data_IF_275325068906
#
_entry.id   IF_275325068906
#
_cell.length_a   1.000
_cell.length_b   1.000
_cell.length_c   1.000
_cell.angle_alpha   90.00
_cell.angle_beta   90.00
_cell.angle_gamma   90.00
#
_symmetry.space_group_name_H-M   'P 1'
#
loop_
_entity.id
_entity.type
_entity.pdbx_description
1 polymer ?
2 polymer ?
3 water ?
#
# COMPACT_ATOMS: atom_id res chain seq x y z
N UNK A 17 1.60 2.75 31.36
CA UNK A 17 2.49 1.92 32.16
C UNK A 17 1.80 1.33 33.39
N UNK A 18 0.50 1.09 33.26
CA UNK A 18 -0.35 0.72 34.39
C UNK A 18 -0.33 -0.78 34.69
N UNK A 19 0.55 -1.55 34.07
CA UNK A 19 0.50 -2.98 34.32
C UNK A 19 1.15 -3.31 35.66
N UNK A 20 0.88 -4.52 36.16
CA UNK A 20 1.31 -4.88 37.51
C UNK A 20 2.70 -5.54 37.50
N UNK A 21 3.58 -5.05 38.37
CA UNK A 21 4.94 -5.55 38.48
C UNK A 21 5.26 -5.75 39.95
N UNK A 22 6.33 -6.49 40.23
CA UNK A 22 6.83 -6.55 41.60
C UNK A 22 8.35 -6.62 41.61
N UNK A 23 8.93 -6.38 42.78
CA UNK A 23 10.39 -6.37 42.96
C UNK A 23 11.06 -5.39 42.01
N UNK A 24 10.47 -4.21 41.84
CA UNK A 24 11.04 -3.23 40.94
C UNK A 24 12.16 -2.45 41.63
N UNK A 25 13.26 -2.26 40.93
CA UNK A 25 14.41 -1.53 41.44
C UNK A 25 14.96 -0.68 40.29
N UNK A 26 15.31 0.56 40.58
CA UNK A 26 16.09 1.29 39.61
C UNK A 26 17.40 0.54 39.41
N UNK A 27 17.90 0.55 38.18
CA UNK A 27 19.01 -0.32 37.86
C UNK A 27 19.80 0.38 36.76
N UNK A 28 20.93 0.99 37.12
CA UNK A 28 21.63 1.80 36.14
C UNK A 28 22.25 0.98 35.02
N UNK A 29 22.17 -0.34 35.09
CA UNK A 29 22.54 -1.15 33.93
C UNK A 29 21.43 -1.21 32.87
N UNK A 30 20.22 -0.79 33.19
CA UNK A 30 19.16 -0.72 32.18
C UNK A 30 19.33 0.60 31.44
N UNK A 31 19.21 0.56 30.12
CA UNK A 31 19.38 1.76 29.31
C UNK A 31 18.06 2.54 29.30
N UNK A 32 18.09 3.79 29.74
CA UNK A 32 16.88 4.59 29.86
C UNK A 32 16.58 5.27 28.52
N UNK A 33 15.32 5.24 28.10
CA UNK A 33 14.97 5.92 26.87
C UNK A 33 15.15 7.42 27.04
N UNK A 34 15.51 8.09 25.95
CA UNK A 34 15.75 9.53 25.99
C UNK A 34 14.53 10.34 25.58
N UNK A 35 13.54 9.70 24.96
CA UNK A 35 12.34 10.35 24.47
C UNK A 35 11.20 9.34 24.59
N UNK A 36 9.97 9.82 24.40
CA UNK A 36 8.81 8.94 24.54
C UNK A 36 8.89 7.74 23.61
N UNK A 37 9.30 7.96 22.37
CA UNK A 37 9.36 6.86 21.42
C UNK A 37 10.63 6.04 21.54
N UNK A 38 11.57 6.49 22.38
CA UNK A 38 12.88 5.90 22.41
C UNK A 38 12.95 4.54 23.02
N UNK A 39 11.84 3.96 23.50
CA UNK A 39 12.04 2.71 24.21
C UNK A 39 12.47 1.59 23.23
N UNK A 40 12.00 1.61 21.97
CA UNK A 40 12.47 0.57 21.01
C UNK A 40 13.97 0.57 20.84
N UNK A 41 14.55 1.75 20.58
CA UNK A 41 15.99 1.88 20.39
C UNK A 41 16.78 1.57 21.66
N UNK A 42 16.24 1.94 22.82
CA UNK A 42 16.90 1.59 24.07
C UNK A 42 16.95 0.08 24.26
N UNK A 43 15.84 -0.60 23.97
CA UNK A 43 15.80 -2.07 23.99
C UNK A 43 16.78 -2.64 22.98
N UNK A 44 16.82 -2.03 21.79
CA UNK A 44 17.72 -2.49 20.75
C UNK A 44 19.16 -2.38 21.18
N UNK A 45 19.53 -1.28 21.85
CA UNK A 45 20.90 -1.16 22.35
C UNK A 45 21.22 -2.27 23.36
N UNK A 46 20.30 -2.58 24.28
CA UNK A 46 20.55 -3.64 25.25
C UNK A 46 20.58 -5.02 24.59
N UNK A 47 19.71 -5.26 23.59
CA UNK A 47 19.71 -6.53 22.89
C UNK A 47 21.05 -6.77 22.19
N UNK A 48 21.56 -5.75 21.50
CA UNK A 48 22.88 -5.87 20.86
C UNK A 48 23.98 -6.02 21.90
N UNK A 49 23.91 -5.26 22.99
CA UNK A 49 24.93 -5.36 24.03
C UNK A 49 25.09 -6.78 24.53
N UNK A 50 23.98 -7.48 24.71
CA UNK A 50 24.00 -8.86 25.19
C UNK A 50 24.74 -9.77 24.23
N UNK A 51 24.86 -9.37 22.97
CA UNK A 51 25.57 -10.13 21.96
C UNK A 51 26.89 -9.48 21.58
N UNK A 52 27.46 -8.68 22.49
CA UNK A 52 28.81 -8.11 22.33
C UNK A 52 28.88 -7.13 21.16
N UNK A 53 27.78 -6.44 20.87
CA UNK A 53 27.72 -5.40 19.85
C UNK A 53 27.25 -4.13 20.53
N UNK A 54 28.00 -3.04 20.33
CA UNK A 54 27.88 -1.83 21.15
C UNK A 54 27.49 -0.65 20.23
N UNK A 55 26.20 -0.35 20.20
CA UNK A 55 25.64 0.68 19.33
C UNK A 55 24.65 1.49 20.16
N UNK A 56 24.79 2.81 20.15
CA UNK A 56 23.94 3.62 21.03
C UNK A 56 22.52 3.71 20.46
N UNK A 57 21.56 4.00 21.35
CA UNK A 57 20.18 4.08 20.88
C UNK A 57 19.99 5.20 19.86
N UNK A 58 20.76 6.29 19.99
CA UNK A 58 20.65 7.38 19.01
C UNK A 58 21.00 6.90 17.61
N UNK A 59 22.02 6.05 17.48
CA UNK A 59 22.39 5.54 16.16
C UNK A 59 21.37 4.52 15.67
N UNK A 60 20.78 3.72 16.57
CA UNK A 60 19.71 2.82 16.14
C UNK A 60 18.50 3.64 15.65
N UNK A 61 18.12 4.67 16.40
CA UNK A 61 17.06 5.57 15.97
C UNK A 61 15.91 5.60 16.97
N UNK A 62 15.81 6.66 17.76
CA UNK A 62 14.82 6.71 18.83
C UNK A 62 13.41 7.00 18.31
N UNK A 63 13.22 7.03 16.99
CA UNK A 63 11.89 7.11 16.39
C UNK A 63 11.29 5.75 16.05
N UNK A 64 12.08 4.69 16.10
CA UNK A 64 11.65 3.36 15.66
C UNK A 64 10.65 2.78 16.66
N UNK A 65 9.44 2.51 16.17
CA UNK A 65 8.41 1.95 17.03
C UNK A 65 7.89 0.61 16.55
N UNK A 66 7.86 0.34 15.23
CA UNK A 66 7.26 -0.93 14.83
C UNK A 66 8.30 -2.05 14.88
N UNK A 67 7.80 -3.29 15.06
CA UNK A 67 8.69 -4.44 15.14
C UNK A 67 9.45 -4.62 13.83
N UNK A 68 8.78 -4.34 12.71
CA UNK A 68 9.46 -4.41 11.41
C UNK A 68 10.63 -3.46 11.38
N UNK A 69 10.40 -2.20 11.74
CA UNK A 69 11.48 -1.23 11.61
C UNK A 69 12.59 -1.50 12.62
N UNK A 70 12.24 -1.98 13.81
CA UNK A 70 13.26 -2.28 14.81
C UNK A 70 14.09 -3.49 14.42
N UNK A 71 13.45 -4.60 14.01
CA UNK A 71 14.26 -5.74 13.57
C UNK A 71 15.12 -5.36 12.38
N UNK A 72 14.57 -4.57 11.44
CA UNK A 72 15.35 -4.18 10.26
C UNK A 72 16.59 -3.42 10.68
N UNK A 73 16.45 -2.52 11.66
CA UNK A 73 17.59 -1.73 12.10
C UNK A 73 18.62 -2.59 12.83
N UNK A 74 18.16 -3.50 13.70
CA UNK A 74 19.13 -4.39 14.34
C UNK A 74 19.91 -5.19 13.31
N UNK A 75 19.27 -5.56 12.20
CA UNK A 75 19.98 -6.31 11.16
C UNK A 75 20.91 -5.44 10.33
N UNK A 76 21.01 -4.14 10.61
CA UNK A 76 22.11 -3.34 10.07
C UNK A 76 23.37 -3.46 10.91
N UNK A 77 23.27 -3.91 12.16
CA UNK A 77 24.44 -4.02 13.03
C UNK A 77 24.72 -5.44 13.43
N UNK A 78 23.83 -6.37 13.08
CA UNK A 78 23.94 -7.76 13.45
C UNK A 78 23.24 -8.53 12.33
N UNK A 79 22.98 -9.81 12.54
CA UNK A 79 22.26 -10.58 11.54
C UNK A 79 21.28 -11.52 12.24
N UNK A 80 20.18 -11.86 11.56
CA UNK A 80 19.31 -12.89 12.10
C UNK A 80 18.19 -12.43 13.01
N UNK A 81 17.94 -11.13 13.12
CA UNK A 81 16.86 -10.63 13.96
C UNK A 81 15.51 -10.78 13.27
N UNK A 82 14.51 -11.20 14.02
CA UNK A 82 13.13 -11.31 13.56
C UNK A 82 12.29 -10.25 14.27
N UNK A 83 11.31 -9.71 13.56
CA UNK A 83 10.32 -8.81 14.15
C UNK A 83 8.94 -9.33 13.75
N UNK A 84 8.33 -10.15 14.62
CA UNK A 84 7.11 -10.92 14.33
C UNK A 84 6.09 -10.81 15.47
N UNK A 85 4.82 -10.99 15.11
CA UNK A 85 3.76 -11.19 16.10
C UNK A 85 3.83 -12.64 16.52
N UNK A 86 4.03 -12.88 17.82
CA UNK A 86 4.29 -14.21 18.34
C UNK A 86 3.17 -14.61 19.29
N UNK A 87 2.83 -15.91 19.29
CA UNK A 87 1.78 -16.40 20.17
C UNK A 87 2.18 -16.29 21.64
N UNK A 88 1.19 -15.97 22.50
CA UNK A 88 1.44 -15.98 23.94
C UNK A 88 2.12 -17.27 24.36
N UNK A 89 1.75 -18.38 23.73
CA UNK A 89 2.25 -19.70 24.11
C UNK A 89 3.73 -19.90 23.82
N UNK A 90 4.37 -19.02 23.05
CA UNK A 90 5.78 -19.16 22.74
C UNK A 90 6.70 -18.40 23.70
N UNK A 91 6.16 -17.91 24.83
CA UNK A 91 6.94 -17.12 25.79
C UNK A 91 8.25 -17.82 26.16
N UNK A 92 8.16 -19.09 26.57
CA UNK A 92 9.36 -19.75 27.08
C UNK A 92 10.31 -20.08 25.93
N UNK A 93 9.77 -20.37 24.74
CA UNK A 93 10.66 -20.62 23.61
C UNK A 93 11.40 -19.35 23.21
N UNK A 94 10.75 -18.18 23.34
CA UNK A 94 11.46 -16.93 23.07
C UNK A 94 12.59 -16.74 24.07
N UNK A 95 12.31 -16.92 25.35
CA UNK A 95 13.35 -16.65 26.34
C UNK A 95 14.48 -17.65 26.29
N UNK A 96 14.22 -18.86 25.77
CA UNK A 96 15.31 -19.81 25.54
C UNK A 96 16.32 -19.31 24.54
N UNK A 97 15.99 -18.31 23.71
CA UNK A 97 16.97 -17.82 22.76
C UNK A 97 17.92 -16.77 23.35
N UNK A 98 17.69 -16.35 24.57
CA UNK A 98 18.37 -15.19 25.14
C UNK A 98 17.41 -14.04 25.37
N UNK A 99 17.96 -12.84 25.48
CA UNK A 99 17.08 -11.68 25.64
C UNK A 99 16.32 -11.38 24.34
N UNK A 100 15.12 -10.82 24.50
CA UNK A 100 14.32 -10.42 23.35
C UNK A 100 13.49 -9.21 23.76
N UNK A 101 12.95 -8.51 22.78
CA UNK A 101 12.17 -7.30 23.03
C UNK A 101 10.68 -7.58 22.84
N UNK A 102 9.87 -7.09 23.78
CA UNK A 102 8.43 -7.32 23.79
C UNK A 102 7.73 -5.97 23.78
N UNK A 103 6.73 -5.82 22.92
CA UNK A 103 5.93 -4.59 22.90
C UNK A 103 4.77 -4.74 23.88
N UNK A 104 4.78 -3.91 24.92
CA UNK A 104 3.72 -3.87 25.91
C UNK A 104 2.67 -2.87 25.47
N UNK A 105 1.40 -3.25 25.56
CA UNK A 105 0.36 -2.31 25.13
C UNK A 105 -0.84 -2.52 26.05
N UNK A 106 -0.93 -1.70 27.10
CA UNK A 106 -1.97 -1.89 28.10
C UNK A 106 -3.26 -1.17 27.69
N UNK A 107 -4.35 -1.55 28.37
CA UNK A 107 -5.66 -1.03 28.06
C UNK A 107 -5.66 0.49 28.19
N UNK A 108 -6.32 1.15 27.24
CA UNK A 108 -6.39 2.59 27.28
C UNK A 108 -5.20 3.31 26.72
N UNK A 109 -4.06 2.64 26.53
CA UNK A 109 -2.90 3.33 26.00
C UNK A 109 -3.04 3.58 24.50
N UNK A 110 -2.59 4.74 24.05
CA UNK A 110 -2.51 5.05 22.64
C UNK A 110 -1.17 4.67 22.03
N UNK A 111 -0.23 4.17 22.83
CA UNK A 111 1.10 3.83 22.33
C UNK A 111 1.55 2.52 22.95
N UNK A 112 2.39 1.81 22.22
CA UNK A 112 3.09 0.65 22.74
C UNK A 112 4.35 1.08 23.46
N UNK A 113 4.90 0.15 24.24
CA UNK A 113 6.10 0.44 25.03
C UNK A 113 6.98 -0.81 24.97
N UNK A 114 8.14 -0.68 24.34
CA UNK A 114 9.08 -1.80 24.25
C UNK A 114 9.77 -2.02 25.59
N UNK A 115 9.85 -3.28 26.02
CA UNK A 115 10.68 -3.66 27.16
C UNK A 115 11.59 -4.82 26.73
N UNK A 116 12.67 -5.00 27.47
CA UNK A 116 13.60 -6.10 27.23
C UNK A 116 13.22 -7.26 28.15
N UNK A 117 12.97 -8.43 27.59
CA UNK A 117 12.67 -9.61 28.39
C UNK A 117 13.99 -10.33 28.62
N UNK A 118 14.50 -10.24 29.84
CA UNK A 118 15.84 -10.79 30.12
C UNK A 118 15.81 -12.31 30.23
N UNK A 119 14.71 -12.84 30.73
CA UNK A 119 14.57 -14.27 30.92
C UNK A 119 13.41 -14.53 31.83
N UNK A 120 13.34 -15.77 32.29
CA UNK A 120 12.30 -16.21 33.21
C UNK A 120 12.99 -16.84 34.41
N UNK A 121 12.54 -16.50 35.61
CA UNK A 121 13.22 -17.02 36.79
C UNK A 121 12.70 -18.43 37.08
N UNK A 122 13.20 -19.00 38.17
CA UNK A 122 12.92 -20.42 38.45
C UNK A 122 11.46 -20.66 38.78
N UNK A 123 10.77 -19.66 39.32
CA UNK A 123 9.33 -19.73 39.53
C UNK A 123 8.52 -19.41 38.28
N UNK A 124 9.16 -19.15 37.15
CA UNK A 124 8.45 -18.88 35.92
C UNK A 124 8.06 -17.44 35.70
N UNK A 125 8.36 -16.54 36.65
CA UNK A 125 8.14 -15.12 36.42
C UNK A 125 9.03 -14.59 35.30
N UNK A 126 8.56 -13.53 34.65
CA UNK A 126 9.31 -12.89 33.57
C UNK A 126 10.13 -11.75 34.16
N UNK A 127 11.40 -11.70 33.81
CA UNK A 127 12.32 -10.66 34.28
C UNK A 127 12.38 -9.60 33.20
N UNK A 128 12.07 -8.35 33.54
CA UNK A 128 11.93 -7.26 32.58
C UNK A 128 12.96 -6.19 32.89
N UNK A 129 13.67 -5.71 31.85
CA UNK A 129 14.44 -4.48 31.93
C UNK A 129 13.65 -3.41 31.18
N UNK A 130 13.19 -2.39 31.89
CA UNK A 130 12.24 -1.43 31.31
C UNK A 130 12.93 -0.09 31.11
N UNK A 131 13.04 0.39 29.86
CA UNK A 131 13.75 1.65 29.63
C UNK A 131 12.96 2.90 30.02
N UNK A 132 11.71 2.75 30.46
CA UNK A 132 10.92 3.92 30.84
C UNK A 132 11.61 4.72 31.93
N UNK A 133 11.90 4.07 33.04
CA UNK A 133 12.68 4.70 34.10
C UNK A 133 14.04 4.05 34.25
N UNK A 134 14.37 3.05 33.43
CA UNK A 134 15.60 2.33 33.66
C UNK A 134 15.49 1.51 34.94
N UNK A 135 14.55 0.57 34.94
CA UNK A 135 14.35 -0.29 36.10
C UNK A 135 14.28 -1.74 35.66
N UNK A 136 14.46 -2.61 36.65
CA UNK A 136 14.29 -4.04 36.50
C UNK A 136 13.15 -4.47 37.41
N UNK A 137 12.24 -5.30 36.90
CA UNK A 137 11.18 -5.80 37.73
C UNK A 137 10.76 -7.17 37.22
N UNK A 138 9.87 -7.81 37.95
CA UNK A 138 9.28 -9.08 37.56
C UNK A 138 7.79 -8.90 37.30
N UNK A 139 7.27 -9.79 36.46
CA UNK A 139 5.84 -9.92 36.22
C UNK A 139 5.50 -11.40 36.22
N UNK A 140 4.31 -11.73 36.70
CA UNK A 140 3.83 -13.10 36.52
C UNK A 140 3.72 -13.39 35.03
N UNK A 141 3.89 -14.66 34.65
CA UNK A 141 3.76 -15.01 33.25
C UNK A 141 2.38 -14.63 32.72
N UNK A 142 1.34 -14.81 33.54
CA UNK A 142 -0.03 -14.54 33.08
C UNK A 142 -0.24 -13.05 32.84
N UNK A 143 0.23 -12.21 33.76
CA UNK A 143 0.09 -10.76 33.58
C UNK A 143 0.93 -10.28 32.40
N UNK A 144 2.15 -10.80 32.28
CA UNK A 144 2.98 -10.42 31.13
C UNK A 144 2.30 -10.77 29.82
N UNK A 145 1.70 -11.96 29.73
CA UNK A 145 1.08 -12.37 28.47
C UNK A 145 -0.10 -11.49 28.12
N UNK A 146 -0.81 -10.98 29.12
CA UNK A 146 -1.97 -10.14 28.86
C UNK A 146 -1.56 -8.77 28.32
N UNK A 147 -0.46 -8.20 28.83
CA UNK A 147 -0.07 -6.85 28.46
C UNK A 147 0.77 -6.83 27.19
N UNK A 148 1.68 -7.79 27.04
CA UNK A 148 2.43 -7.96 25.80
C UNK A 148 1.45 -8.19 24.64
N UNK A 149 1.55 -7.40 23.59
CA UNK A 149 0.57 -7.50 22.51
C UNK A 149 0.97 -8.54 21.46
N UNK A 150 2.02 -9.33 21.73
CA UNK A 150 2.52 -10.30 20.77
C UNK A 150 3.66 -9.80 19.89
N UNK A 151 3.81 -8.50 19.70
CA UNK A 151 4.87 -8.00 18.83
C UNK A 151 6.23 -8.15 19.51
N UNK A 152 7.21 -8.68 18.79
CA UNK A 152 8.42 -9.17 19.42
C UNK A 152 9.58 -9.02 18.46
N UNK A 153 10.76 -8.74 19.03
CA UNK A 153 12.01 -8.68 18.31
C UNK A 153 12.94 -9.68 18.97
N UNK A 154 13.39 -10.67 18.19
CA UNK A 154 14.16 -11.78 18.76
C UNK A 154 15.11 -12.34 17.71
N UNK A 155 16.10 -13.10 18.18
CA UNK A 155 17.15 -13.62 17.31
C UNK A 155 17.23 -15.11 17.58
N UNK A 156 16.53 -15.93 16.79
CA UNK A 156 16.74 -17.37 16.96
C UNK A 156 18.16 -17.76 16.50
N UNK B 19 -16.68 -3.96 -25.81
CA UNK B 19 -15.37 -4.49 -26.20
C UNK B 19 -15.22 -5.93 -25.69
N UNK B 20 -14.21 -6.65 -26.20
CA UNK B 20 -14.14 -8.10 -26.03
C UNK B 20 -13.29 -8.48 -24.82
N UNK B 21 -13.88 -9.26 -23.91
CA UNK B 21 -13.25 -9.68 -22.66
C UNK B 21 -13.43 -11.18 -22.49
N UNK B 22 -12.65 -11.78 -21.59
CA UNK B 22 -12.87 -13.18 -21.26
C UNK B 22 -12.51 -13.42 -19.80
N UNK B 23 -12.94 -14.58 -19.30
CA UNK B 23 -12.75 -14.94 -17.88
C UNK B 23 -13.41 -13.91 -16.96
N UNK B 24 -14.46 -13.25 -17.42
CA UNK B 24 -15.13 -12.25 -16.58
C UNK B 24 -15.85 -12.93 -15.43
N UNK B 25 -15.57 -12.45 -14.20
CA UNK B 25 -16.22 -12.91 -12.98
C UNK B 25 -16.40 -11.71 -12.06
N UNK B 26 -17.51 -11.71 -11.32
CA UNK B 26 -17.67 -10.71 -10.28
C UNK B 26 -16.64 -10.98 -9.18
N UNK B 27 -16.00 -9.91 -8.72
CA UNK B 27 -14.86 -10.04 -7.82
C UNK B 27 -15.00 -9.01 -6.71
N UNK B 28 -14.99 -9.49 -5.46
CA UNK B 28 -15.14 -8.58 -4.32
C UNK B 28 -13.95 -7.64 -4.15
N UNK B 29 -12.78 -7.99 -4.70
CA UNK B 29 -11.63 -7.07 -4.67
C UNK B 29 -11.82 -5.89 -5.61
N UNK B 30 -12.86 -5.91 -6.45
CA UNK B 30 -13.18 -4.83 -7.39
C UNK B 30 -14.29 -3.98 -6.82
N UNK B 31 -14.10 -2.67 -6.79
CA UNK B 31 -15.10 -1.75 -6.25
C UNK B 31 -16.07 -1.36 -7.37
N UNK B 32 -17.36 -1.58 -7.16
CA UNK B 32 -18.35 -1.23 -8.17
C UNK B 32 -18.73 0.24 -8.04
N UNK B 33 -18.89 0.90 -9.18
CA UNK B 33 -19.21 2.32 -9.18
C UNK B 33 -20.59 2.56 -8.57
N UNK B 34 -20.74 3.74 -7.95
CA UNK B 34 -21.98 4.09 -7.27
C UNK B 34 -23.01 4.65 -8.24
N UNK B 35 -22.60 5.63 -9.04
CA UNK B 35 -23.41 6.16 -10.13
C UNK B 35 -22.90 5.65 -11.47
N UNK B 36 -23.76 5.73 -12.48
CA UNK B 36 -23.32 5.39 -13.83
C UNK B 36 -22.24 6.32 -14.35
N UNK B 37 -21.99 7.42 -13.65
CA UNK B 37 -20.92 8.37 -13.92
C UNK B 37 -19.63 8.03 -13.17
N UNK B 38 -19.69 7.22 -12.12
CA UNK B 38 -18.66 7.20 -11.12
C UNK B 38 -17.51 6.24 -11.33
N UNK B 39 -17.27 5.81 -12.57
CA UNK B 39 -16.17 4.87 -12.79
C UNK B 39 -14.84 5.46 -12.34
N UNK B 40 -14.64 6.76 -12.55
CA UNK B 40 -13.39 7.38 -12.15
C UNK B 40 -13.17 7.32 -10.65
N UNK B 41 -14.18 7.71 -9.88
CA UNK B 41 -14.06 7.66 -8.42
C UNK B 41 -13.84 6.23 -7.93
N UNK B 42 -14.51 5.26 -8.56
CA UNK B 42 -14.30 3.88 -8.16
C UNK B 42 -12.88 3.42 -8.47
N UNK B 43 -12.37 3.77 -9.66
CA UNK B 43 -10.98 3.45 -9.98
C UNK B 43 -10.05 4.13 -9.00
N UNK B 44 -10.36 5.38 -8.66
CA UNK B 44 -9.51 6.11 -7.73
C UNK B 44 -9.46 5.46 -6.36
N UNK B 45 -10.61 5.05 -5.83
CA UNK B 45 -10.62 4.36 -4.55
C UNK B 45 -9.72 3.12 -4.60
N UNK B 46 -9.79 2.36 -5.69
CA UNK B 46 -8.99 1.14 -5.81
C UNK B 46 -7.51 1.47 -5.94
N UNK B 47 -7.17 2.50 -6.72
CA UNK B 47 -5.76 2.85 -6.88
C UNK B 47 -5.16 3.28 -5.55
N UNK B 48 -5.92 4.05 -4.77
CA UNK B 48 -5.44 4.43 -3.44
C UNK B 48 -5.40 3.22 -2.51
N UNK B 49 -6.45 2.39 -2.54
CA UNK B 49 -6.49 1.17 -1.74
C UNK B 49 -5.26 0.32 -1.98
N UNK B 50 -4.88 0.16 -3.25
CA UNK B 50 -3.70 -0.65 -3.56
C UNK B 50 -2.44 -0.07 -2.95
N UNK B 51 -2.46 1.19 -2.55
CA UNK B 51 -1.32 1.78 -1.87
C UNK B 51 -1.63 2.01 -0.39
N UNK B 52 -2.64 1.32 0.13
CA UNK B 52 -2.96 1.32 1.56
C UNK B 52 -3.37 2.72 2.03
N UNK B 53 -4.10 3.42 1.17
CA UNK B 53 -4.77 4.67 1.48
C UNK B 53 -6.25 4.41 1.28
N UNK B 54 -7.05 4.67 2.31
CA UNK B 54 -8.47 4.33 2.33
C UNK B 54 -9.32 5.59 2.21
N UNK B 55 -9.92 5.79 1.04
CA UNK B 55 -10.79 6.93 0.77
C UNK B 55 -11.91 6.43 -0.13
N UNK B 56 -13.16 6.68 0.28
CA UNK B 56 -14.30 6.17 -0.46
C UNK B 56 -14.55 6.97 -1.74
N UNK B 57 -15.19 6.31 -2.72
CA UNK B 57 -15.73 6.94 -3.92
C UNK B 57 -16.42 8.26 -3.65
N UNK B 58 -17.32 8.28 -2.68
CA UNK B 58 -18.13 9.48 -2.47
C UNK B 58 -17.28 10.64 -2.02
N UNK B 59 -16.21 10.38 -1.27
CA UNK B 59 -15.29 11.45 -0.93
C UNK B 59 -14.50 11.89 -2.15
N UNK B 60 -14.11 10.94 -3.00
CA UNK B 60 -13.36 11.27 -4.21
C UNK B 60 -14.23 12.04 -5.20
N UNK B 61 -15.51 11.67 -5.34
CA UNK B 61 -16.41 12.37 -6.24
C UNK B 61 -16.76 11.61 -7.51
N UNK B 62 -18.04 11.26 -7.69
CA UNK B 62 -18.46 10.31 -8.73
C UNK B 62 -18.87 11.00 -10.05
N UNK B 63 -18.63 12.29 -10.21
CA UNK B 63 -18.89 12.94 -11.50
C UNK B 63 -18.01 12.34 -12.61
N UNK B 64 -18.31 12.73 -13.85
CA UNK B 64 -17.44 12.38 -14.96
C UNK B 64 -16.05 12.98 -14.75
N UNK B 65 -15.03 12.31 -15.30
CA UNK B 65 -13.66 12.69 -15.00
C UNK B 65 -12.75 12.53 -16.21
N UNK B 66 -12.03 13.58 -16.54
CA UNK B 66 -10.89 13.54 -17.43
C UNK B 66 -9.70 12.94 -16.71
N UNK B 67 -8.63 12.68 -17.46
CA UNK B 67 -7.41 12.26 -16.76
C UNK B 67 -6.81 13.40 -15.95
N UNK B 68 -6.94 14.66 -16.39
CA UNK B 68 -6.41 15.74 -15.58
C UNK B 68 -7.17 15.86 -14.25
N UNK B 69 -8.49 15.72 -14.29
CA UNK B 69 -9.29 15.80 -13.08
C UNK B 69 -9.07 14.59 -12.18
N UNK B 70 -8.94 13.39 -12.75
CA UNK B 70 -8.72 12.22 -11.90
C UNK B 70 -7.36 12.25 -11.21
N UNK B 71 -6.29 12.62 -11.94
CA UNK B 71 -5.00 12.72 -11.26
C UNK B 71 -4.99 13.85 -10.24
N UNK B 72 -5.58 14.99 -10.58
CA UNK B 72 -5.64 16.08 -9.61
C UNK B 72 -6.31 15.62 -8.33
N UNK B 73 -7.39 14.85 -8.47
CA UNK B 73 -8.14 14.38 -7.30
C UNK B 73 -7.32 13.40 -6.48
N UNK B 74 -6.67 12.42 -7.12
CA UNK B 74 -5.81 11.53 -6.37
C UNK B 74 -4.71 12.30 -5.64
N UNK B 75 -4.22 13.39 -6.24
CA UNK B 75 -3.17 14.17 -5.60
C UNK B 75 -3.70 15.08 -4.50
N UNK B 76 -5.01 15.02 -4.17
CA UNK B 76 -5.52 15.61 -2.95
C UNK B 76 -5.45 14.66 -1.76
N UNK B 77 -5.40 13.35 -2.02
CA UNK B 77 -5.37 12.32 -0.98
C UNK B 77 -4.03 11.62 -0.89
N UNK B 78 -3.10 11.93 -1.79
CA UNK B 78 -1.82 11.26 -1.99
C UNK B 78 -0.97 12.29 -2.73
N UNK B 79 0.29 11.94 -3.06
CA UNK B 79 1.08 12.77 -3.96
C UNK B 79 1.70 11.87 -5.03
N UNK B 80 2.16 12.50 -6.12
CA UNK B 80 2.92 11.80 -7.12
C UNK B 80 2.14 11.22 -8.29
N UNK B 81 0.84 11.46 -8.38
CA UNK B 81 0.04 10.86 -9.45
C UNK B 81 0.21 11.65 -10.73
N UNK B 82 0.31 10.94 -11.85
CA UNK B 82 0.36 11.53 -13.18
C UNK B 82 -0.96 11.24 -13.90
N UNK B 83 -1.38 12.19 -14.74
CA UNK B 83 -2.50 11.97 -15.64
C UNK B 83 -2.12 12.40 -17.04
N UNK B 84 -1.72 11.45 -17.88
CA UNK B 84 -1.04 11.75 -19.13
C UNK B 84 -1.57 10.84 -20.22
N UNK B 85 -1.58 11.34 -21.44
CA UNK B 85 -1.68 10.46 -22.60
C UNK B 85 -0.38 9.69 -22.73
N UNK B 86 -0.46 8.37 -22.73
CA UNK B 86 0.71 7.51 -22.68
C UNK B 86 0.78 6.69 -23.96
N UNK B 87 2.01 6.53 -24.46
CA UNK B 87 2.26 5.74 -25.65
C UNK B 87 1.88 4.26 -25.45
N UNK B 88 1.20 3.71 -26.47
CA UNK B 88 0.88 2.29 -26.46
C UNK B 88 2.10 1.44 -26.08
N UNK B 89 3.29 1.82 -26.55
CA UNK B 89 4.50 1.04 -26.32
C UNK B 89 4.95 1.03 -24.86
N UNK B 90 4.34 1.83 -23.99
CA UNK B 90 4.68 1.86 -22.56
C UNK B 90 3.76 1.00 -21.68
N UNK B 91 3.00 0.08 -22.28
CA UNK B 91 1.98 -0.66 -21.51
C UNK B 91 2.62 -1.44 -20.37
N UNK B 92 3.71 -2.17 -20.66
CA UNK B 92 4.34 -2.94 -19.59
C UNK B 92 5.02 -2.03 -18.57
N UNK B 93 5.61 -0.92 -19.02
CA UNK B 93 6.25 -0.02 -18.06
C UNK B 93 5.22 0.58 -17.11
N UNK B 94 4.02 0.90 -17.60
CA UNK B 94 2.96 1.34 -16.70
C UNK B 94 2.68 0.27 -15.65
N UNK B 95 2.47 -0.97 -16.08
CA UNK B 95 2.05 -2.00 -15.13
C UNK B 95 3.18 -2.36 -14.17
N UNK B 96 4.44 -2.10 -14.53
CA UNK B 96 5.53 -2.28 -13.60
C UNK B 96 5.51 -1.29 -12.43
N UNK B 97 4.67 -0.26 -12.49
CA UNK B 97 4.57 0.66 -11.36
C UNK B 97 3.50 0.24 -10.36
N UNK B 98 2.76 -0.84 -10.65
CA UNK B 98 1.59 -1.21 -9.89
C UNK B 98 0.33 -1.01 -10.70
N UNK B 99 -0.80 -0.94 -9.99
CA UNK B 99 -2.04 -0.73 -10.70
C UNK B 99 -2.09 0.70 -11.25
N UNK B 100 -2.85 0.88 -12.34
CA UNK B 100 -3.01 2.19 -12.94
C UNK B 100 -4.38 2.25 -13.59
N UNK B 101 -4.84 3.46 -13.89
CA UNK B 101 -6.17 3.65 -14.44
C UNK B 101 -6.08 3.93 -15.93
N UNK B 102 -6.95 3.26 -16.68
CA UNK B 102 -6.96 3.38 -18.14
C UNK B 102 -8.33 3.85 -18.61
N UNK B 103 -8.36 4.84 -19.49
CA UNK B 103 -9.63 5.25 -20.10
C UNK B 103 -9.90 4.39 -21.33
N UNK B 104 -10.99 3.63 -21.28
CA UNK B 104 -11.45 2.82 -22.39
C UNK B 104 -12.49 3.60 -23.18
N UNK B 105 -12.35 3.60 -24.51
CA UNK B 105 -13.24 4.37 -25.38
C UNK B 105 -13.51 3.52 -26.62
N UNK B 106 -14.59 2.73 -26.57
CA UNK B 106 -14.98 1.92 -27.70
C UNK B 106 -15.42 2.78 -28.89
N UNK B 107 -15.19 2.26 -30.10
CA UNK B 107 -15.77 2.87 -31.29
C UNK B 107 -17.27 3.03 -31.10
N UNK B 108 -17.79 4.18 -31.52
CA UNK B 108 -19.19 4.48 -31.40
C UNK B 108 -19.59 5.21 -30.13
N UNK B 109 -18.94 4.89 -29.01
CA UNK B 109 -19.29 5.54 -27.75
C UNK B 109 -19.03 7.04 -27.85
N UNK B 110 -19.77 7.79 -27.03
CA UNK B 110 -19.48 9.21 -26.85
C UNK B 110 -19.07 9.52 -25.42
N UNK B 111 -18.73 8.50 -24.64
CA UNK B 111 -18.21 8.64 -23.28
C UNK B 111 -17.05 7.68 -23.08
N UNK B 112 -16.08 8.11 -22.25
CA UNK B 112 -15.02 7.23 -21.83
C UNK B 112 -15.40 6.47 -20.56
N UNK B 113 -14.70 5.36 -20.31
CA UNK B 113 -14.96 4.51 -19.15
C UNK B 113 -13.63 4.15 -18.49
N UNK B 114 -13.45 4.61 -17.24
CA UNK B 114 -12.24 4.26 -16.48
C UNK B 114 -12.33 2.82 -15.99
N UNK B 115 -11.25 2.07 -16.20
CA UNK B 115 -11.02 0.79 -15.54
C UNK B 115 -9.67 0.84 -14.87
N UNK B 116 -9.47 -0.07 -13.93
CA UNK B 116 -8.18 -0.25 -13.28
C UNK B 116 -7.44 -1.40 -13.95
N UNK B 117 -6.19 -1.16 -14.34
CA UNK B 117 -5.33 -2.18 -14.91
C UNK B 117 -4.52 -2.81 -13.79
N UNK B 118 -4.84 -4.06 -13.44
CA UNK B 118 -4.22 -4.70 -12.29
C UNK B 118 -2.84 -5.24 -12.61
N UNK B 119 -2.64 -5.70 -13.84
CA UNK B 119 -1.37 -6.25 -14.25
C UNK B 119 -1.51 -6.89 -15.60
N UNK B 120 -0.41 -7.51 -16.04
CA UNK B 120 -0.40 -8.37 -17.22
C UNK B 120 -0.01 -9.78 -16.78
N UNK B 121 -0.78 -10.78 -17.18
CA UNK B 121 -0.43 -12.15 -16.83
C UNK B 121 0.72 -12.63 -17.71
N UNK B 122 1.25 -13.83 -17.45
CA UNK B 122 2.37 -14.32 -18.24
C UNK B 122 1.99 -14.62 -19.67
N UNK B 123 0.73 -14.98 -19.92
CA UNK B 123 0.27 -15.07 -21.30
C UNK B 123 0.21 -13.72 -21.99
N UNK B 124 0.56 -12.63 -21.31
CA UNK B 124 0.52 -11.31 -21.91
C UNK B 124 -0.83 -10.63 -21.90
N UNK B 125 -1.88 -11.29 -21.40
CA UNK B 125 -3.18 -10.64 -21.31
C UNK B 125 -3.16 -9.53 -20.25
N UNK B 126 -4.13 -8.61 -20.36
CA UNK B 126 -4.24 -7.47 -19.46
C UNK B 126 -5.34 -7.74 -18.46
N UNK B 127 -5.00 -7.70 -17.17
CA UNK B 127 -5.95 -8.00 -16.11
C UNK B 127 -6.68 -6.71 -15.75
N UNK B 128 -8.01 -6.71 -15.90
CA UNK B 128 -8.82 -5.51 -15.76
C UNK B 128 -9.77 -5.65 -14.57
N UNK B 129 -9.75 -4.67 -13.68
CA UNK B 129 -10.77 -4.52 -12.64
C UNK B 129 -11.74 -3.45 -13.13
N UNK B 130 -12.97 -3.84 -13.47
CA UNK B 130 -13.92 -2.92 -14.07
C UNK B 130 -15.00 -2.53 -13.08
N UNK B 131 -15.10 -1.25 -12.73
CA UNK B 131 -16.12 -0.84 -11.75
C UNK B 131 -17.55 -0.83 -12.27
N UNK B 132 -17.78 -1.06 -13.57
CA UNK B 132 -19.15 -0.97 -14.09
C UNK B 132 -20.06 -1.96 -13.39
N UNK B 133 -19.58 -3.17 -13.17
CA UNK B 133 -20.28 -4.18 -12.40
C UNK B 133 -19.47 -4.73 -11.25
N UNK B 134 -18.25 -4.24 -11.03
CA UNK B 134 -17.42 -4.90 -10.04
C UNK B 134 -16.87 -6.23 -10.52
N UNK B 135 -16.44 -6.31 -11.76
CA UNK B 135 -15.94 -7.54 -12.35
C UNK B 135 -14.45 -7.45 -12.58
N UNK B 136 -13.79 -8.60 -12.48
CA UNK B 136 -12.45 -8.81 -13.00
C UNK B 136 -12.55 -9.56 -14.33
N UNK B 137 -11.77 -9.14 -15.31
CA UNK B 137 -11.70 -9.88 -16.56
C UNK B 137 -10.35 -9.66 -17.23
N UNK B 138 -10.12 -10.42 -18.29
CA UNK B 138 -8.87 -10.39 -19.04
C UNK B 138 -9.17 -9.89 -20.44
N UNK B 139 -8.18 -9.22 -21.02
CA UNK B 139 -8.24 -8.80 -22.42
C UNK B 139 -6.91 -9.11 -23.08
N UNK B 140 -6.99 -9.41 -24.38
CA UNK B 140 -5.75 -9.57 -25.13
C UNK B 140 -5.03 -8.23 -25.18
N UNK B 141 -3.70 -8.29 -25.27
CA UNK B 141 -2.92 -7.07 -25.45
C UNK B 141 -3.51 -6.22 -26.57
N UNK B 142 -3.77 -6.83 -27.73
CA UNK B 142 -4.19 -6.04 -28.88
C UNK B 142 -5.58 -5.46 -28.70
N UNK B 143 -6.50 -6.23 -28.11
CA UNK B 143 -7.83 -5.67 -27.87
C UNK B 143 -7.76 -4.56 -26.82
N UNK B 144 -7.00 -4.76 -25.76
CA UNK B 144 -6.89 -3.69 -24.78
C UNK B 144 -6.32 -2.43 -25.41
N UNK B 145 -5.23 -2.58 -26.18
CA UNK B 145 -4.61 -1.43 -26.83
C UNK B 145 -5.56 -0.77 -27.82
N UNK B 146 -6.49 -1.53 -28.41
CA UNK B 146 -7.43 -0.92 -29.34
C UNK B 146 -8.45 -0.06 -28.62
N UNK B 147 -8.91 -0.49 -27.46
CA UNK B 147 -10.00 0.20 -26.76
C UNK B 147 -9.47 1.30 -25.84
N UNK B 148 -8.35 1.05 -25.16
CA UNK B 148 -7.65 2.09 -24.42
C UNK B 148 -7.30 3.25 -25.36
N UNK B 149 -7.71 4.45 -24.99
CA UNK B 149 -7.42 5.60 -25.85
C UNK B 149 -6.11 6.28 -25.51
N UNK B 150 -5.34 5.71 -24.56
CA UNK B 150 -4.04 6.24 -24.17
C UNK B 150 -4.09 7.09 -22.91
N UNK B 151 -5.24 7.63 -22.57
CA UNK B 151 -5.31 8.44 -21.37
C UNK B 151 -5.16 7.55 -20.14
N UNK B 152 -4.29 7.97 -19.22
CA UNK B 152 -3.84 7.10 -18.14
C UNK B 152 -3.61 7.91 -16.87
N UNK B 153 -3.88 7.26 -15.73
CA UNK B 153 -3.51 7.82 -14.43
C UNK B 153 -2.62 6.79 -13.73
N UNK B 154 -1.46 7.23 -13.26
CA UNK B 154 -0.46 6.29 -12.79
C UNK B 154 0.48 7.00 -11.84
N UNK B 155 1.17 6.21 -11.02
CA UNK B 155 2.05 6.77 -10.00
C UNK B 155 3.43 6.16 -10.11
N UNK B 156 4.33 6.79 -10.86
CA UNK B 156 5.70 6.25 -10.79
C UNK B 156 6.32 6.43 -9.36
N UNK C 2 -7.68 11.11 27.64
CA UNK C 2 -7.24 11.17 26.26
C UNK C 2 -8.27 11.78 25.34
N UNK C 3 -7.85 12.09 24.10
CA UNK C 3 -8.73 12.64 23.07
C UNK C 3 -9.54 11.53 22.42
N UNK C 4 -10.38 11.91 21.45
CA UNK C 4 -11.22 10.95 20.74
C UNK C 4 -10.45 10.41 19.53
N UNK C 5 -10.28 9.08 19.49
CA UNK C 5 -9.84 8.38 18.28
C UNK C 5 -11.08 7.89 17.55
N UNK C 6 -11.24 8.30 16.29
CA UNK C 6 -12.42 7.91 15.52
C UNK C 6 -12.55 6.38 15.50
N UNK C 7 -13.75 5.87 15.82
CA UNK C 7 -13.93 4.42 15.88
C UNK C 7 -14.23 3.85 14.48
N UNK C 8 -13.98 2.55 14.31
CA UNK C 8 -14.12 1.89 13.02
C UNK C 8 -14.63 0.47 13.22
N UNK C 9 -15.21 -0.08 12.15
CA UNK C 9 -15.55 -1.50 12.07
C UNK C 9 -14.57 -2.13 11.10
N UNK C 10 -13.68 -2.97 11.60
CA UNK C 10 -12.71 -3.67 10.76
C UNK C 10 -12.87 -5.16 11.02
N UNK C 11 -13.15 -5.90 9.97
CA UNK C 11 -13.36 -7.34 10.08
C UNK C 11 -12.32 -8.08 9.24
N UNK C 12 -11.96 -9.27 9.72
CA UNK C 12 -11.16 -10.22 8.95
C UNK C 12 -12.11 -11.13 8.18
N UNK C 13 -12.02 -11.08 6.85
CA UNK C 13 -12.96 -11.83 6.03
C UNK C 13 -12.44 -13.20 5.60
N UNK C 14 -11.13 -13.38 5.51
CA UNK C 14 -10.60 -14.65 5.01
C UNK C 14 -9.12 -14.74 5.33
N UNK C 15 -8.65 -15.97 5.42
CA UNK C 15 -7.24 -16.30 5.64
C UNK C 15 -6.90 -17.39 4.62
N UNK C 16 -5.92 -17.11 3.74
CA UNK C 16 -5.48 -18.09 2.74
C UNK C 16 -4.03 -18.43 3.02
N UNK C 17 -3.77 -19.67 3.43
CA UNK C 17 -2.43 -20.10 3.84
C UNK C 17 -1.86 -21.04 2.79
N UNK C 18 -0.63 -20.78 2.37
CA UNK C 18 0.08 -21.60 1.38
C UNK C 18 1.11 -22.49 2.10
N UNK C 19 0.83 -23.79 2.13
CA UNK C 19 1.66 -24.78 2.82
C UNK C 19 3.09 -24.83 2.27
N UNK C 20 3.28 -24.49 0.99
CA UNK C 20 4.60 -24.61 0.38
C UNK C 20 5.48 -23.44 0.79
N UNK C 21 5.00 -22.23 0.55
CA UNK C 21 5.77 -21.01 0.78
C UNK C 21 5.59 -20.46 2.18
N UNK C 22 4.57 -20.93 2.93
CA UNK C 22 4.20 -20.43 4.24
C UNK C 22 3.61 -19.02 4.17
N UNK C 23 3.34 -18.50 2.98
CA UNK C 23 2.72 -17.20 2.84
C UNK C 23 1.25 -17.27 3.24
N UNK C 24 0.75 -16.13 3.72
CA UNK C 24 -0.61 -16.01 4.26
C UNK C 24 -1.22 -14.74 3.67
N UNK C 25 -2.38 -14.85 3.01
CA UNK C 25 -3.10 -13.68 2.50
C UNK C 25 -4.28 -13.42 3.43
N UNK C 26 -4.35 -12.21 3.97
CA UNK C 26 -5.47 -11.79 4.80
C UNK C 26 -6.32 -10.80 4.02
N UNK C 27 -7.64 -10.97 4.04
CA UNK C 27 -8.54 -9.98 3.49
C UNK C 27 -9.31 -9.35 4.63
N UNK C 28 -9.16 -8.02 4.76
CA UNK C 28 -9.90 -7.24 5.75
C UNK C 28 -11.04 -6.47 5.07
N UNK C 29 -12.07 -6.16 5.84
CA UNK C 29 -13.06 -5.15 5.48
C UNK C 29 -12.82 -3.94 6.38
N UNK C 30 -12.56 -2.79 5.78
CA UNK C 30 -12.30 -1.56 6.53
C UNK C 30 -13.50 -0.65 6.34
N UNK C 31 -14.46 -0.72 7.26
CA UNK C 31 -15.75 -0.04 7.10
C UNK C 31 -16.35 -0.30 5.71
N UNK C 32 -16.28 -1.56 5.28
CA UNK C 32 -16.87 -1.95 4.02
C UNK C 32 -15.91 -1.99 2.84
N UNK C 33 -14.75 -1.33 2.94
CA UNK C 33 -13.77 -1.34 1.85
C UNK C 33 -12.83 -2.52 2.06
N UNK C 34 -12.76 -3.41 1.07
CA UNK C 34 -11.89 -4.59 1.12
C UNK C 34 -10.43 -4.26 0.87
N UNK C 35 -9.54 -4.93 1.60
CA UNK C 35 -8.10 -4.79 1.37
C UNK C 35 -7.37 -6.08 1.71
N UNK C 36 -6.37 -6.41 0.90
CA UNK C 36 -5.61 -7.64 1.06
C UNK C 36 -4.22 -7.30 1.57
N UNK C 37 -3.81 -7.99 2.62
CA UNK C 37 -2.47 -7.85 3.17
C UNK C 37 -1.82 -9.23 3.19
N UNK C 38 -0.48 -9.25 3.21
CA UNK C 38 0.24 -10.50 3.24
C UNK C 38 1.09 -10.61 4.50
N UNK C 39 1.36 -11.86 4.87
CA UNK C 39 2.26 -12.20 5.95
C UNK C 39 2.91 -13.54 5.61
N UNK C 40 3.88 -13.94 6.43
CA UNK C 40 4.50 -15.25 6.31
C UNK C 40 4.58 -15.91 7.67
N UNK C 41 4.15 -17.16 7.74
CA UNK C 41 4.18 -17.93 8.96
C UNK C 41 5.61 -18.38 9.22
N UNK C 42 6.04 -18.31 10.48
CA UNK C 42 7.43 -18.57 10.85
C UNK C 42 7.45 -19.36 12.14
N UNK C 43 7.74 -20.66 12.05
CA UNK C 43 7.98 -21.48 13.21
C UNK C 43 9.47 -21.77 13.24
N UNK C 44 10.15 -21.23 14.25
CA UNK C 44 11.60 -21.35 14.40
C UNK C 44 11.89 -21.65 15.86
N UNK C 45 12.61 -22.73 16.13
CA UNK C 45 12.96 -23.13 17.50
C UNK C 45 11.75 -23.07 18.41
N UNK C 46 10.64 -23.60 17.89
CA UNK C 46 9.36 -23.70 18.59
C UNK C 46 8.72 -22.36 18.88
N UNK C 47 9.17 -21.29 18.23
CA UNK C 47 8.56 -19.98 18.36
C UNK C 47 7.57 -19.82 17.23
N UNK C 48 6.29 -19.68 17.58
CA UNK C 48 5.21 -19.57 16.60
C UNK C 48 5.01 -18.10 16.27
N UNK C 49 5.56 -17.68 15.14
CA UNK C 49 5.52 -16.29 14.75
C UNK C 49 4.82 -16.04 13.44
N UNK C 50 4.31 -14.82 13.27
CA UNK C 50 3.75 -14.35 12.01
C UNK C 50 4.53 -13.11 11.60
N UNK C 51 5.20 -13.17 10.45
CA UNK C 51 5.95 -12.04 9.92
C UNK C 51 5.01 -11.24 9.04
N UNK C 52 4.43 -10.19 9.61
CA UNK C 52 3.63 -9.29 8.83
C UNK C 52 4.50 -8.64 7.75
N UNK C 53 3.92 -8.39 6.59
CA UNK C 53 4.56 -7.48 5.64
C UNK C 53 4.74 -6.10 6.28
N UNK C 54 5.64 -5.30 5.70
CA UNK C 54 5.85 -3.97 6.24
C UNK C 54 4.57 -3.16 6.29
N UNK C 55 3.76 -3.26 5.24
CA UNK C 55 2.53 -2.47 5.19
C UNK C 55 1.49 -3.02 6.18
N UNK C 56 1.44 -4.34 6.35
CA UNK C 56 0.51 -4.90 7.34
C UNK C 56 0.89 -4.45 8.75
N UNK C 57 2.19 -4.46 9.06
CA UNK C 57 2.65 -4.00 10.37
C UNK C 57 2.25 -2.54 10.58
N UNK C 58 2.42 -1.70 9.56
CA UNK C 58 1.99 -0.31 9.69
C UNK C 58 0.50 -0.21 9.94
N UNK C 59 -0.29 -1.01 9.22
CA UNK C 59 -1.74 -0.99 9.38
C UNK C 59 -2.13 -1.45 10.79
N UNK C 60 -1.57 -2.56 11.26
CA UNK C 60 -1.86 -3.04 12.61
C UNK C 60 -1.45 -2.02 13.65
N UNK C 61 -0.28 -1.41 13.50
CA UNK C 61 0.14 -0.40 14.47
C UNK C 61 -0.83 0.78 14.51
N UNK C 62 -1.46 1.11 13.39
CA UNK C 62 -2.38 2.24 13.38
C UNK C 62 -3.68 1.92 14.10
N UNK C 63 -4.04 0.63 14.20
CA UNK C 63 -5.29 0.31 14.87
C UNK C 63 -5.08 -0.27 16.27
N UNK C 64 -3.84 -0.56 16.65
CA UNK C 64 -3.57 -0.93 18.03
C UNK C 64 -4.16 0.03 19.04
N UNK C 65 -4.14 1.37 18.82
CA UNK C 65 -4.75 2.26 19.80
C UNK C 65 -6.22 2.00 19.99
N UNK C 66 -6.88 1.46 18.95
CA UNK C 66 -8.30 1.15 19.06
C UNK C 66 -8.56 -0.21 19.70
N UNK C 67 -7.64 -1.15 19.54
CA UNK C 67 -7.78 -2.52 20.04
C UNK C 67 -6.39 -3.13 20.18
N UNK C 68 -5.75 -2.98 21.35
CA UNK C 68 -4.43 -3.56 21.57
C UNK C 68 -4.37 -5.08 21.45
N UNK C 69 -5.51 -5.75 21.42
CA UNK C 69 -5.54 -7.20 21.24
C UNK C 69 -5.58 -7.62 19.76
N UNK C 70 -5.44 -6.67 18.83
CA UNK C 70 -5.79 -7.00 17.46
C UNK C 70 -4.85 -8.06 16.86
N UNK C 71 -3.58 -8.08 17.26
CA UNK C 71 -2.70 -9.12 16.73
C UNK C 71 -2.98 -10.47 17.38
N UNK C 72 -3.43 -10.47 18.63
CA UNK C 72 -3.88 -11.70 19.27
C UNK C 72 -5.08 -12.29 18.54
N UNK C 73 -6.02 -11.44 18.11
CA UNK C 73 -7.16 -11.91 17.34
C UNK C 73 -6.71 -12.49 16.01
N UNK C 74 -5.96 -11.69 15.24
CA UNK C 74 -5.49 -12.14 13.93
C UNK C 74 -4.67 -13.43 14.05
N UNK C 75 -3.79 -13.48 15.05
CA UNK C 75 -2.98 -14.67 15.25
C UNK C 75 -3.79 -15.88 15.65
N UNK C 76 -4.74 -15.70 16.57
CA UNK C 76 -5.57 -16.83 16.98
C UNK C 76 -6.31 -17.45 15.81
N UNK C 77 -6.95 -16.61 15.00
CA UNK C 77 -7.65 -17.10 13.83
C UNK C 77 -6.68 -17.83 12.89
N UNK C 78 -5.49 -17.25 12.68
CA UNK C 78 -4.54 -17.80 11.72
C UNK C 78 -4.11 -19.20 12.11
N UNK C 79 -3.67 -19.40 13.36
CA UNK C 79 -3.22 -20.71 13.81
C UNK C 79 -4.36 -21.73 13.77
N UNK C 80 -5.59 -21.32 14.07
CA UNK C 80 -6.72 -22.24 13.93
C UNK C 80 -6.93 -22.65 12.47
N UNK C 81 -6.81 -21.68 11.56
CA UNK C 81 -6.96 -21.99 10.14
C UNK C 81 -5.88 -22.96 9.68
N UNK C 82 -4.63 -22.70 10.07
CA UNK C 82 -3.52 -23.55 9.65
C UNK C 82 -3.71 -24.97 10.16
N UNK C 83 -4.23 -25.11 11.39
CA UNK C 83 -4.49 -26.44 11.95
C UNK C 83 -5.75 -27.07 11.40
N UNK C 84 -6.42 -26.44 10.44
CA UNK C 84 -7.56 -27.05 9.81
C UNK C 84 -8.88 -26.97 10.56
N UNK C 85 -8.97 -26.19 11.62
CA UNK C 85 -10.25 -26.01 12.28
C UNK C 85 -11.17 -25.20 11.39
N UNK C 86 -12.47 -25.49 11.47
CA UNK C 86 -13.45 -24.65 10.80
C UNK C 86 -13.55 -23.34 11.56
N UNK C 87 -13.28 -22.23 10.87
CA UNK C 87 -13.40 -20.90 11.46
C UNK C 87 -14.57 -20.20 10.77
N UNK C 88 -15.46 -19.65 11.57
CA UNK C 88 -16.55 -18.86 11.01
C UNK C 88 -16.09 -17.44 10.77
N UNK C 89 -16.10 -17.02 9.54
CA UNK C 89 -15.83 -15.65 9.15
C UNK C 89 -17.15 -14.94 8.86
N UNK C 90 -17.18 -13.59 8.93
CA UNK C 90 -16.07 -12.72 9.31
C UNK C 90 -15.79 -12.74 10.81
N UNK C 91 -14.56 -12.39 11.19
CA UNK C 91 -14.15 -12.29 12.58
C UNK C 91 -13.85 -10.83 12.88
N UNK C 92 -14.49 -10.30 13.93
CA UNK C 92 -14.27 -8.91 14.30
C UNK C 92 -12.84 -8.67 14.72
N UNK C 93 -12.22 -7.68 14.10
CA UNK C 93 -10.95 -7.17 14.59
C UNK C 93 -11.16 -5.95 15.47
N UNK C 94 -11.92 -4.99 14.94
CA UNK C 94 -12.24 -3.73 15.59
C UNK C 94 -13.72 -3.48 15.37
N UNK C 95 -14.43 -3.15 16.43
CA UNK C 95 -15.83 -2.79 16.31
C UNK C 95 -16.10 -1.53 17.09
N UNK C 96 -17.18 -0.87 16.72
CA UNK C 96 -17.54 0.40 17.34
C UNK C 96 -18.23 0.20 18.70
N UNK D 10 -10.49 19.95 -38.32
CA UNK D 10 -9.40 20.20 -37.36
C UNK D 10 -8.09 19.56 -37.79
N UNK D 11 -7.11 20.41 -38.08
CA UNK D 11 -5.80 20.00 -38.54
C UNK D 11 -4.76 20.36 -37.48
N UNK D 12 -3.76 19.50 -37.30
CA UNK D 12 -2.56 19.87 -36.55
C UNK D 12 -1.58 20.50 -37.52
N UNK D 13 -1.23 21.77 -37.29
CA UNK D 13 -0.38 22.48 -38.23
C UNK D 13 1.11 22.34 -37.91
N UNK D 14 1.46 22.31 -36.63
CA UNK D 14 2.86 22.31 -36.26
C UNK D 14 3.05 21.93 -34.80
N UNK D 15 4.29 21.58 -34.49
CA UNK D 15 4.71 21.19 -33.15
C UNK D 15 6.00 21.92 -32.88
N UNK D 16 6.13 22.51 -31.71
CA UNK D 16 7.39 23.07 -31.24
C UNK D 16 7.75 22.41 -29.91
N UNK D 17 9.00 21.98 -29.77
CA UNK D 17 9.44 21.27 -28.57
C UNK D 17 10.63 21.97 -27.90
N UNK D 18 10.54 22.16 -26.58
CA UNK D 18 11.55 22.85 -25.79
C UNK D 18 12.28 21.81 -24.94
N UNK D 19 13.53 21.54 -25.27
CA UNK D 19 14.29 20.51 -24.57
C UNK D 19 14.58 20.87 -23.12
N UNK D 20 14.53 22.15 -22.76
CA UNK D 20 14.86 22.55 -21.39
C UNK D 20 13.64 22.48 -20.49
N UNK D 21 12.51 23.07 -20.89
CA UNK D 21 11.31 23.02 -20.06
C UNK D 21 10.46 21.78 -20.31
N UNK D 22 10.74 21.05 -21.38
CA UNK D 22 9.98 19.89 -21.86
C UNK D 22 8.58 20.25 -22.36
N UNK D 23 8.29 21.52 -22.53
CA UNK D 23 7.00 21.93 -23.06
C UNK D 23 6.93 21.75 -24.58
N UNK D 24 5.76 21.36 -25.04
CA UNK D 24 5.46 21.16 -26.44
C UNK D 24 4.32 22.10 -26.80
N UNK D 25 4.50 22.90 -27.86
CA UNK D 25 3.48 23.82 -28.35
C UNK D 25 2.83 23.23 -29.59
N UNK D 26 1.54 22.98 -29.53
CA UNK D 26 0.78 22.46 -30.67
C UNK D 26 0.00 23.60 -31.30
N UNK D 27 0.14 23.78 -32.61
CA UNK D 27 -0.65 24.75 -33.37
C UNK D 27 -1.67 23.99 -34.21
N UNK D 28 -2.96 24.19 -33.93
CA UNK D 28 -4.06 23.59 -34.67
C UNK D 28 -4.72 24.63 -35.59
N UNK D 29 -5.41 24.13 -36.60
CA UNK D 29 -6.42 24.89 -37.33
C UNK D 29 -7.76 24.25 -36.99
N UNK D 30 -8.61 24.98 -36.28
CA UNK D 30 -9.91 24.50 -35.84
C UNK D 30 -10.97 25.21 -36.68
N UNK D 31 -11.59 24.47 -37.59
CA UNK D 31 -12.53 25.05 -38.57
C UNK D 31 -12.03 26.41 -39.06
N UNK D 32 -10.76 26.44 -39.45
CA UNK D 32 -10.17 27.60 -40.07
C UNK D 32 -9.47 28.56 -39.13
N UNK D 33 -9.74 28.49 -37.84
CA UNK D 33 -9.18 29.44 -36.86
C UNK D 33 -8.03 28.79 -36.10
N UNK D 34 -6.90 29.49 -36.02
CA UNK D 34 -5.75 28.97 -35.30
C UNK D 34 -6.08 28.80 -33.81
N UNK D 35 -5.55 27.73 -33.22
CA UNK D 35 -5.67 27.49 -31.79
C UNK D 35 -4.37 26.84 -31.35
N UNK D 36 -3.76 27.37 -30.28
CA UNK D 36 -2.47 26.89 -29.78
C UNK D 36 -2.69 26.28 -28.41
N UNK D 37 -2.09 25.12 -28.18
CA UNK D 37 -2.22 24.41 -26.92
C UNK D 37 -0.83 23.97 -26.51
N UNK D 38 -0.65 23.73 -25.21
CA UNK D 38 0.63 23.29 -24.68
C UNK D 38 0.48 21.97 -23.92
N UNK D 39 1.57 21.21 -23.89
CA UNK D 39 1.67 19.97 -23.13
C UNK D 39 3.11 19.86 -22.64
N UNK D 40 3.32 18.97 -21.67
CA UNK D 40 4.65 18.71 -21.16
C UNK D 40 4.99 17.24 -21.41
N UNK D 41 6.14 17.02 -22.02
CA UNK D 41 6.61 15.69 -22.39
C UNK D 41 7.33 15.08 -21.21
N UNK D 42 7.09 13.81 -20.95
CA UNK D 42 7.83 13.11 -19.91
C UNK D 42 8.19 11.69 -20.31
N UNK D 43 9.31 11.23 -19.79
CA UNK D 43 9.69 9.83 -19.79
C UNK D 43 10.09 9.54 -18.35
N UNK D 44 9.28 8.77 -17.64
CA UNK D 44 9.47 8.46 -16.24
C UNK D 44 9.38 6.94 -16.13
N UNK D 45 10.44 6.31 -15.63
CA UNK D 45 10.47 4.84 -15.50
C UNK D 45 10.04 4.18 -16.80
N UNK D 46 10.58 4.69 -17.90
CA UNK D 46 10.33 4.20 -19.26
C UNK D 46 8.87 4.33 -19.70
N UNK D 47 8.10 5.21 -19.06
CA UNK D 47 6.73 5.52 -19.48
C UNK D 47 6.79 6.81 -20.28
N UNK D 48 6.45 6.73 -21.56
CA UNK D 48 6.45 7.88 -22.44
C UNK D 48 5.09 8.56 -22.30
N UNK D 49 5.06 9.73 -21.68
CA UNK D 49 3.81 10.40 -21.41
C UNK D 49 3.79 11.80 -21.94
N UNK D 50 2.58 12.27 -22.25
CA UNK D 50 2.34 13.65 -22.63
C UNK D 50 1.30 14.22 -21.68
N UNK D 51 1.69 15.23 -20.93
CA UNK D 51 0.81 15.89 -19.98
C UNK D 51 0.13 17.05 -20.69
N UNK D 52 -1.09 16.82 -21.17
CA UNK D 52 -1.88 17.90 -21.74
C UNK D 52 -2.12 18.96 -20.68
N UNK D 53 -2.10 20.23 -21.08
CA UNK D 53 -2.69 21.24 -20.22
C UNK D 53 -4.17 20.92 -20.00
N UNK D 54 -4.75 21.52 -18.95
CA UNK D 54 -6.18 21.33 -18.68
C UNK D 54 -7.00 21.66 -19.92
N UNK D 55 -6.64 22.75 -20.60
CA UNK D 55 -7.39 23.19 -21.77
C UNK D 55 -7.25 22.21 -22.93
N UNK D 56 -6.06 21.65 -23.13
CA UNK D 56 -5.87 20.70 -24.22
C UNK D 56 -6.62 19.40 -23.94
N UNK D 57 -6.61 18.95 -22.68
CA UNK D 57 -7.35 17.75 -22.30
C UNK D 57 -8.82 17.89 -22.65
N UNK D 58 -9.44 19.00 -22.26
CA UNK D 58 -10.84 19.24 -22.58
C UNK D 58 -11.04 19.30 -24.11
N UNK D 59 -10.13 19.96 -24.82
CA UNK D 59 -10.21 20.00 -26.28
C UNK D 59 -10.15 18.60 -26.86
N UNK D 60 -9.19 17.80 -26.40
CA UNK D 60 -9.06 16.43 -26.90
C UNK D 60 -10.29 15.61 -26.55
N UNK D 61 -10.79 15.75 -25.31
CA UNK D 61 -11.96 14.98 -24.91
C UNK D 61 -13.17 15.33 -25.77
N UNK D 62 -13.28 16.60 -26.18
CA UNK D 62 -14.36 16.97 -27.08
C UNK D 62 -14.22 16.28 -28.42
N UNK D 63 -13.00 15.94 -28.83
CA UNK D 63 -12.78 15.32 -30.12
C UNK D 63 -13.00 13.81 -30.04
N UNK D 64 -12.75 13.22 -28.86
CA UNK D 64 -12.78 11.77 -28.73
C UNK D 64 -14.02 11.13 -29.32
N UNK D 65 -15.23 11.66 -29.12
CA UNK D 65 -16.41 10.95 -29.64
C UNK D 65 -16.37 10.72 -31.14
N UNK D 66 -15.75 11.63 -31.89
CA UNK D 66 -15.67 11.50 -33.34
C UNK D 66 -14.43 10.77 -33.82
N UNK D 67 -13.37 10.73 -33.01
CA UNK D 67 -12.11 10.09 -33.40
C UNK D 67 -11.43 9.60 -32.14
N UNK D 68 -11.83 8.43 -31.63
CA UNK D 68 -11.28 7.94 -30.36
C UNK D 68 -9.77 7.78 -30.36
N UNK D 69 -9.14 7.79 -31.53
CA UNK D 69 -7.70 7.63 -31.66
C UNK D 69 -6.97 8.95 -31.67
N UNK D 70 -7.64 10.05 -31.34
CA UNK D 70 -7.03 11.37 -31.50
C UNK D 70 -5.75 11.48 -30.67
N UNK D 71 -5.76 10.94 -29.44
CA UNK D 71 -4.57 11.05 -28.61
C UNK D 71 -3.46 10.12 -29.08
N UNK D 72 -3.81 8.95 -29.62
CA UNK D 72 -2.81 8.07 -30.21
C UNK D 72 -2.16 8.72 -31.43
N UNK D 73 -2.95 9.38 -32.27
CA UNK D 73 -2.39 10.05 -33.44
C UNK D 73 -1.50 11.21 -33.01
N UNK D 74 -2.02 12.07 -32.12
CA UNK D 74 -1.28 13.23 -31.68
C UNK D 74 0.00 12.83 -30.94
N UNK D 75 -0.08 11.78 -30.13
CA UNK D 75 1.11 11.31 -29.44
C UNK D 75 2.12 10.74 -30.40
N UNK D 76 1.66 9.94 -31.37
CA UNK D 76 2.57 9.41 -32.36
C UNK D 76 3.28 10.52 -33.11
N UNK D 77 2.55 11.57 -33.44
CA UNK D 77 3.16 12.67 -34.18
C UNK D 77 4.19 13.37 -33.30
N UNK D 78 3.86 13.56 -32.03
CA UNK D 78 4.76 14.25 -31.11
C UNK D 78 6.08 13.50 -30.98
N UNK D 79 6.01 12.19 -30.68
CA UNK D 79 7.25 11.44 -30.54
C UNK D 79 7.98 11.34 -31.88
N UNK D 80 7.27 11.23 -32.99
CA UNK D 80 7.95 11.22 -34.28
C UNK D 80 8.71 12.53 -34.48
N UNK D 81 8.08 13.65 -34.16
CA UNK D 81 8.73 14.94 -34.34
C UNK D 81 9.95 15.05 -33.45
N UNK D 82 9.83 14.60 -32.21
CA UNK D 82 10.96 14.74 -31.29
C UNK D 82 12.13 13.92 -31.78
N UNK D 83 11.88 12.77 -32.40
CA UNK D 83 12.94 11.92 -32.90
C UNK D 83 13.35 12.22 -34.33
N UNK D 84 12.81 13.28 -34.94
CA UNK D 84 13.21 13.67 -36.27
C UNK D 84 12.61 12.85 -37.40
N UNK D 85 11.73 11.90 -37.10
CA UNK D 85 11.05 11.14 -38.15
C UNK D 85 10.08 12.05 -38.87
N UNK D 86 10.11 12.04 -40.19
CA UNK D 86 9.35 13.00 -40.98
C UNK D 86 7.86 12.84 -40.69
N UNK D 87 7.17 13.98 -40.57
CA UNK D 87 5.74 14.00 -40.35
C UNK D 87 5.13 14.88 -41.42
N UNK D 88 4.05 14.44 -42.03
CA UNK D 88 3.42 15.21 -43.07
C UNK D 88 2.39 16.18 -42.53
N UNK D 89 2.82 17.38 -42.24
CA UNK D 89 1.88 18.38 -41.81
C UNK D 89 1.20 19.03 -43.03
N UNK D 90 -0.05 19.49 -42.89
CA UNK D 90 -0.86 19.37 -41.67
C UNK D 90 -1.37 17.95 -41.45
N UNK D 91 -1.59 17.57 -40.21
CA UNK D 91 -2.14 16.26 -39.88
C UNK D 91 -3.64 16.43 -39.65
N UNK D 92 -4.44 15.76 -40.47
CA UNK D 92 -5.90 15.78 -40.30
C UNK D 92 -6.29 14.93 -39.10
N UNK D 93 -7.02 15.54 -38.17
CA UNK D 93 -7.55 14.81 -37.03
C UNK D 93 -9.05 14.56 -37.18
N UNK D 94 -9.80 15.60 -37.52
CA UNK D 94 -11.24 15.54 -37.78
C UNK D 94 -11.45 16.11 -39.17
N UNK D 95 -12.15 15.36 -40.02
CA UNK D 95 -12.38 15.79 -41.40
C UNK D 95 -13.14 17.09 -41.51
#
# INVERSE_FOLDING_TARGET
MGSSHHHHHHSQDPAGGNWTVFDEVLDSNVIKQLTLTGCGAACGEMLLRDRYIFVTQNVIGTELTSMTSLANKLNKFDVGWEGNAVSESSLYALSNTGSWGAMMWDSGSKVGHWVLVKGVDDAGNVIIYDPYQGSRYLMTEQEFKEVWNGHSVYKP
MGSSHHHHHHSQDPAGGNWTVFDEVLDSNVIKQLTLTGCGAACGEMLLRDRYIFVTQNVIGTELTSMTSLANKLNKFDVGWEGNAVSESSLYALSNTGSWGAMMWDSGSKVGHWVLVKGVDDAGNVIIYDPYQGSRYLMTEQEFKEVWNGHSVYKP
MGIVFTNHNIDLLSVEFDEITKNCNYTFSVDGETAIFTARISIIRNIKGIKYSEELDKFIMSIMPLQPKVSKILGGVTWDCICGKEVGFPVRLIGK
MGIVFTNHNIDLLSVEFDEITKNCNYTFSVDGETAIFTARISIIRNIKGIKYSEELDKFIMSIMPLQPKVSKILGGVTWDCICGKEVGFPVRLIGK
#
